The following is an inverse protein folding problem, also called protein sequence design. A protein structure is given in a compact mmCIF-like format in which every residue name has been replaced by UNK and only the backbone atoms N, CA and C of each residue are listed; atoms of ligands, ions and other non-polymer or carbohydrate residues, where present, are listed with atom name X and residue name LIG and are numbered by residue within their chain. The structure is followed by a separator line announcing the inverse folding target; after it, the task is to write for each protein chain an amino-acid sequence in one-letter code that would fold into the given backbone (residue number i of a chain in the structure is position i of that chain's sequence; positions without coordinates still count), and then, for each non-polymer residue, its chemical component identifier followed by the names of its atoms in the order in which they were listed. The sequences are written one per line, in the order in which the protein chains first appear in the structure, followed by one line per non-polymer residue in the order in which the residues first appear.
data_IF_998712211917
#
_entry.id   IF_998712211917
#
_cell.length_a   1.000
_cell.length_b   1.000
_cell.length_c   1.000
_cell.angle_alpha   90.00
_cell.angle_beta   90.00
_cell.angle_gamma   90.00
#
_symmetry.space_group_name_H-M   'P 1'
#
loop_
_entity.id
_entity.type
_entity.pdbx_description
1 polymer ?
#
# COMPACT_ATOMS: atom_id res chain seq x y z
N UNK A 1 -13.83 -2.89 16.50
CA UNK A 1 -14.48 -4.10 16.12
C UNK A 1 -14.34 -4.93 14.53
N UNK A 2 -13.10 -5.11 14.27
CA UNK A 2 -12.94 -6.17 13.24
C UNK A 2 -11.44 -6.12 12.37
N UNK A 3 -10.84 -6.41 13.11
CA UNK A 3 -8.95 -6.72 13.10
C UNK A 3 -8.99 -7.81 12.30
N UNK A 4 -9.40 -8.74 13.15
CA UNK A 4 -9.38 -9.93 11.58
C UNK A 4 -9.65 -9.87 10.33
N UNK A 5 -10.46 -9.11 10.04
CA UNK A 5 -10.93 -9.07 8.60
C UNK A 5 -10.17 -8.23 8.15
N UNK A 6 -9.41 -6.91 8.85
CA UNK A 6 -8.30 -6.35 8.19
C UNK A 6 -7.16 -7.15 8.04
N UNK A 7 -6.66 -7.88 8.79
CA UNK A 7 -5.16 -8.89 8.44
C UNK A 7 -5.83 -9.43 7.09
N UNK A 8 -7.11 -10.48 6.96
CA UNK A 8 -7.25 -10.99 5.76
C UNK A 8 -7.19 -9.99 4.35
N UNK A 9 -7.47 -8.94 4.34
CA UNK A 9 -7.71 -8.44 3.43
C UNK A 9 -6.51 -7.58 2.84
N UNK A 10 -5.36 -7.39 3.71
CA UNK A 10 -4.05 -7.15 4.24
C UNK A 10 -3.41 -8.19 3.04
N UNK A 11 -3.59 -9.46 3.52
CA UNK A 11 -2.67 -10.42 3.09
C UNK A 11 -2.97 -10.69 1.40
N UNK A 12 -4.48 -10.40 1.47
CA UNK A 12 -5.22 -10.14 -0.49
C UNK A 12 -4.12 -9.16 -1.34
N UNK A 13 -3.99 -8.14 -0.40
CA UNK A 13 -3.43 -7.14 -1.31
C UNK A 13 -1.75 -7.13 -1.46
N UNK A 14 -1.10 -7.90 -0.71
CA UNK A 14 -0.21 -8.84 -1.13
C UNK A 14 0.08 -9.30 -1.90
N UNK A 15 -0.48 -10.74 -1.94
CA UNK A 15 -0.71 -11.63 -2.77
C UNK A 15 -1.00 -10.80 -4.36
N UNK A 16 -2.09 -10.10 -4.55
CA UNK A 16 -2.03 -9.27 -5.70
C UNK A 16 -0.59 -8.43 -6.30
N UNK A 17 -0.07 -8.16 -5.30
CA UNK A 17 0.92 -6.98 -5.66
C UNK A 17 2.09 -8.01 -6.03
N UNK A 18 2.33 -9.32 -5.07
CA UNK A 18 3.42 -10.29 -6.01
C UNK A 18 3.03 -10.71 -7.22
N UNK A 19 1.72 -11.17 -7.60
CA UNK A 19 1.53 -11.58 -8.80
C UNK A 19 1.36 -10.33 -9.88
N UNK A 20 1.16 -9.35 -9.51
CA UNK A 20 1.79 -8.24 -10.69
C UNK A 20 2.59 -7.83 -10.81
N UNK A 21 3.77 -7.70 -9.97
CA UNK A 21 5.30 -8.04 -10.14
C UNK A 21 6.49 -8.92 -10.89
N UNK A 22 5.31 -10.04 -10.66
CA UNK A 22 6.06 -11.46 -11.39
C UNK A 22 5.41 -11.47 -12.29
N UNK A 23 4.18 -10.93 -12.85
CA UNK A 23 3.54 -10.54 -14.30
C UNK A 23 4.35 -9.48 -15.09
N UNK A 24 4.19 -8.34 -14.38
CA UNK A 24 5.39 -7.27 -15.38
C UNK A 24 6.92 -7.68 -15.42
N UNK A 25 7.03 -8.71 -14.53
CA UNK A 25 8.45 -9.16 -14.60
C UNK A 25 8.45 -10.34 -15.95
N UNK A 26 7.75 -11.04 -16.26
CA UNK A 26 7.82 -12.08 -17.44
C UNK A 26 7.47 -11.56 -18.46
N UNK A 27 5.97 -10.15 -18.54
CA UNK A 27 5.88 -9.62 -19.83
C UNK A 27 7.08 -8.63 -20.51
N UNK A 28 8.18 -8.48 -19.75
CA UNK A 28 9.25 -7.56 -19.93
C UNK A 28 10.38 -8.34 -21.11
N UNK A 29 10.17 -9.80 -20.61
CA UNK A 29 11.30 -10.41 -21.17
C UNK A 29 10.71 -11.39 -22.33
N UNK A 30 9.14 -11.35 -22.20
CA UNK A 30 8.52 -11.58 -22.92
C UNK A 30 8.18 -10.33 -24.58
N UNK A 31 9.18 -9.39 -24.17
CA UNK A 31 8.71 -8.19 -25.23
C UNK A 31 7.27 -7.52 -25.17
N UNK A 32 6.67 -8.27 -24.31
CA UNK A 32 5.46 -7.05 -24.00
C UNK A 32 5.43 -5.93 -23.17
N UNK A 33 5.96 -4.93 -23.62
CA UNK A 33 6.53 -3.87 -22.84
C UNK A 33 5.67 -2.52 -22.51
N UNK A 34 4.39 -3.03 -23.48
CA UNK A 34 3.36 -1.58 -23.26
C UNK A 34 2.77 -2.14 -21.28
N UNK A 35 2.20 -3.54 -22.07
CA UNK A 35 1.96 -4.41 -20.88
C UNK A 35 2.12 -4.23 -19.46
N UNK A 36 3.72 -4.41 -19.82
CA UNK A 36 4.51 -4.39 -18.78
C UNK A 36 4.58 -2.97 -17.57
N UNK A 37 4.39 -2.19 -18.82
CA UNK A 37 4.61 -0.53 -18.41
C UNK A 37 3.19 -0.40 -17.31
N UNK A 38 1.83 -0.63 -18.13
CA UNK A 38 0.58 -1.00 -17.65
C UNK A 38 0.83 -1.72 -16.40
N UNK A 39 1.68 -2.86 -15.79
CA UNK A 39 1.54 -3.62 -14.94
C UNK A 39 2.35 -2.76 -13.73
N UNK A 40 3.24 -2.37 -13.91
CA UNK A 40 3.82 -1.52 -13.59
C UNK A 40 3.57 -0.58 -13.16
N UNK A 41 2.95 0.68 -13.75
CA UNK A 41 1.98 1.33 -13.29
C UNK A 41 1.02 1.27 -12.12
N UNK A 42 0.03 0.29 -12.48
CA UNK A 42 -0.47 -0.42 -11.20
C UNK A 42 -0.48 -0.60 -10.48
N UNK A 43 0.91 -1.02 -9.72
CA UNK A 43 1.94 -1.44 -8.64
C UNK A 43 2.26 -0.17 -7.84
N UNK A 44 2.90 0.77 -8.67
CA UNK A 44 3.13 2.04 -7.53
C UNK A 44 1.90 2.48 -7.24
N UNK A 45 0.80 2.65 -8.29
CA UNK A 45 -0.14 3.03 -7.54
C UNK A 45 -0.61 2.51 -6.58
N UNK A 46 -0.82 1.83 -6.07
CA UNK A 46 -1.05 0.54 -5.26
C UNK A 46 -0.03 1.00 -3.87
N UNK A 47 1.25 1.18 -4.35
CA UNK A 47 2.07 1.31 -3.38
C UNK A 47 2.05 3.21 -2.65
N UNK A 48 1.88 4.09 -3.61
CA UNK A 48 1.80 4.98 -3.20
C UNK A 48 0.69 5.19 -2.53
N UNK A 49 -0.57 4.75 -2.78
CA UNK A 49 -1.90 4.58 -1.71
C UNK A 49 -1.93 4.34 -0.61
N UNK A 50 -1.22 2.97 -0.54
CA UNK A 50 -1.14 2.55 0.79
C UNK A 50 0.03 3.58 1.41
N UNK A 51 1.13 3.73 1.21
CA UNK A 51 2.11 4.45 1.73
C UNK A 51 1.41 5.95 2.00
N UNK A 52 0.66 6.77 1.14
CA UNK A 52 -0.05 7.64 1.56
C UNK A 52 -0.76 8.02 3.21
N UNK A 53 -2.22 6.72 2.76
CA UNK A 53 -2.68 6.22 4.30
C UNK A 53 -1.86 6.15 5.21
N UNK A 54 -0.89 5.25 4.89
CA UNK A 54 0.41 5.02 6.46
C UNK A 54 0.04 6.55 7.10
N UNK A 55 1.08 7.37 6.17
CA UNK A 55 1.25 8.66 6.44
C UNK A 55 0.46 9.58 7.01
N UNK A 56 -0.75 9.49 6.21
CA UNK A 56 -1.93 10.25 6.99
C UNK A 56 -2.12 9.99 8.56
N UNK A 57 -2.60 8.46 8.58
CA UNK A 57 -2.57 7.88 9.95
C UNK A 57 -1.60 8.09 10.63
N UNK A 58 -0.26 7.89 10.84
CA UNK A 58 0.59 8.32 11.33
C UNK A 58 0.71 9.88 12.02
N UNK A 59 0.84 10.65 11.31
CA UNK A 59 0.91 12.68 11.54
C UNK A 59 -0.55 12.57 12.40
N UNK A 60 -1.79 11.92 12.16
CA UNK A 60 -3.01 11.94 13.28
C UNK A 60 -2.66 11.65 14.49
N UNK A 61 -1.99 10.35 14.69
CA UNK A 61 -1.53 9.59 15.28
C UNK A 61 -0.42 10.31 16.38
N UNK A 62 0.59 11.02 15.66
CA UNK A 62 1.14 11.94 16.58
C UNK A 62 0.57 13.35 16.48
N UNK A 63 -0.19 13.54 16.21
CA UNK A 63 -0.99 15.38 16.51
C UNK A 63 -2.00 15.20 17.49
N UNK A 64 -2.67 13.47 17.65
CA UNK A 64 -3.45 13.11 18.98
C UNK A 64 -2.36 12.99 20.26
N UNK A 65 -1.44 12.53 19.91
CA UNK A 65 -0.56 12.52 20.92
C UNK A 65 -0.29 13.66 21.50
N UNK A 66 0.17 14.09 20.93
CA UNK A 66 1.01 15.64 21.08
C UNK A 66 -0.28 16.44 21.95
N UNK A 67 -1.23 16.55 21.32
CA UNK A 67 -2.56 17.23 21.92
C UNK A 67 -3.18 16.91 23.25
N UNK A 68 -3.32 15.68 23.44
CA UNK A 68 -2.94 14.89 24.77
C UNK A 68 -1.94 15.10 25.73
N UNK A 69 -1.18 15.24 25.23
CA UNK A 69 -0.13 16.02 26.47
C UNK A 69 0.34 16.67 26.94
N UNK A 70 -0.43 17.75 26.27
CA UNK A 70 -0.23 19.59 26.23
C UNK A 70 -1.11 19.77 26.98
N UNK A 71 -2.49 19.11 27.32
CA UNK A 71 -3.52 18.98 27.86
C UNK A 71 -3.69 18.35 29.37
N UNK A 72 -2.60 18.50 29.68
CA UNK A 72 -2.58 17.45 30.76
C UNK A 72 -1.35 18.51 31.56
N UNK A 73 -1.01 19.68 31.25
CA UNK A 73 -0.50 20.91 32.16
C UNK A 73 -1.65 21.69 32.45
#
# INVERSE_FOLDING_TARGET
MNEKKKGKRQIIVIVIMILLMVASFVSMFQGYYRTAFVFFGILVAIMSFIGSRASIDNRVYLHTKNYKNNNRW
#
